data_IF_163310247556
#
_entry.id   IF_163310247556
#
_cell.length_a   1.000
_cell.length_b   1.000
_cell.length_c   1.000
_cell.angle_alpha   90.00
_cell.angle_beta   90.00
_cell.angle_gamma   90.00
#
_symmetry.space_group_name_H-M   'P 1'
#
loop_
_entity.id
_entity.type
_entity.pdbx_description
1 polymer ?
#
# COMPACT_ATOMS: atom_id res chain seq x y z
N UNK A 1 9.63 11.05 25.11
CA UNK A 1 8.95 10.38 23.56
C UNK A 1 7.78 11.50 23.25
N UNK A 2 8.15 12.12 22.40
CA UNK A 2 7.07 12.90 21.41
C UNK A 2 7.20 13.42 19.96
N UNK A 3 8.49 12.60 19.54
CA UNK A 3 8.51 13.30 17.82
C UNK A 3 8.99 12.23 16.56
N UNK A 4 9.35 10.84 17.04
CA UNK A 4 9.48 9.41 16.60
C UNK A 4 8.29 9.06 15.88
N UNK A 5 7.42 8.78 17.16
CA UNK A 5 5.69 8.18 16.96
C UNK A 5 4.67 9.08 16.12
N UNK A 6 5.17 10.41 15.69
CA UNK A 6 4.23 10.73 14.90
C UNK A 6 4.66 10.79 13.47
N UNK A 7 5.94 10.83 13.23
CA UNK A 7 6.08 10.69 12.16
C UNK A 7 5.88 9.00 11.74
N UNK A 8 6.06 8.20 12.21
CA UNK A 8 6.00 6.95 12.09
C UNK A 8 3.88 6.91 11.72
N UNK A 9 3.25 7.55 12.70
CA UNK A 9 1.37 7.82 12.08
C UNK A 9 1.48 8.21 11.01
N UNK A 10 2.04 9.32 10.78
CA UNK A 10 1.79 10.26 9.35
C UNK A 10 1.91 9.04 8.26
N UNK A 11 3.36 8.33 8.42
CA UNK A 11 4.01 7.42 7.48
C UNK A 11 3.17 6.14 7.14
N UNK A 12 2.28 5.79 8.23
CA UNK A 12 1.51 4.18 7.90
C UNK A 12 0.00 4.96 7.10
N UNK A 13 -0.64 6.23 7.81
CA UNK A 13 -1.88 6.48 7.77
C UNK A 13 -1.51 7.31 5.85
N UNK A 14 -0.46 7.64 5.48
CA UNK A 14 -0.24 8.01 4.37
C UNK A 14 -0.22 6.64 3.24
N UNK A 15 0.47 5.59 3.85
CA UNK A 15 0.57 4.29 3.04
C UNK A 15 -1.08 3.70 2.60
N UNK A 16 -1.78 3.73 3.67
CA UNK A 16 -3.09 3.01 3.34
C UNK A 16 -3.73 3.32 1.91
N UNK A 17 -4.07 4.54 2.26
CA UNK A 17 -4.13 5.89 1.33
C UNK A 17 -4.12 5.94 -0.52
N UNK A 18 -2.98 4.51 -0.67
CA UNK A 18 -2.18 5.01 -1.42
C UNK A 18 -1.76 3.98 -2.43
N UNK A 19 -2.34 2.62 -2.25
CA UNK A 19 -1.85 1.05 -2.72
C UNK A 19 -3.46 1.63 -4.39
N UNK A 20 -2.88 1.11 -5.51
CA UNK A 20 -3.55 1.53 -7.04
C UNK A 20 -3.01 0.37 -7.52
N UNK A 21 -4.14 -0.42 -8.75
CA UNK A 21 -4.06 -1.53 -9.09
C UNK A 21 -3.94 -0.83 -11.11
N UNK A 22 -3.01 -0.70 -11.79
CA UNK A 22 -2.94 0.46 -12.98
C UNK A 22 -2.40 -0.94 -14.18
N UNK A 23 -2.68 0.25 -15.30
CA UNK A 23 -1.68 -0.46 -16.55
C UNK A 23 -0.48 0.45 -16.88
N UNK A 24 0.37 -0.72 -17.49
CA UNK A 24 1.93 -0.78 -17.20
C UNK A 24 2.47 0.47 -18.60
N UNK A 25 3.12 1.16 -17.80
CA UNK A 25 4.19 2.55 -18.97
C UNK A 25 5.67 2.12 -18.64
N UNK A 26 6.00 2.29 -19.94
CA UNK A 26 7.58 1.94 -19.67
C UNK A 26 8.05 2.90 -18.75
N UNK A 27 9.35 2.30 -18.37
CA UNK A 27 9.90 2.99 -16.86
C UNK A 27 11.35 3.09 -17.17
N UNK A 28 12.13 3.44 -16.00
CA UNK A 28 13.60 3.54 -16.07
C UNK A 28 13.88 2.45 -14.96
N UNK A 29 15.00 1.49 -14.81
CA UNK A 29 14.82 0.35 -14.10
C UNK A 29 14.67 -1.22 -13.43
N UNK A 30 14.89 -2.08 -13.43
CA UNK A 30 15.09 -3.38 -13.72
C UNK A 30 13.31 -3.55 -12.86
N UNK A 31 12.79 -3.02 -12.68
CA UNK A 31 11.08 -3.01 -12.02
C UNK A 31 10.33 -2.21 -12.12
N UNK A 32 8.81 -2.91 -12.75
CA UNK A 32 7.62 -2.25 -13.04
C UNK A 32 7.30 -1.37 -11.93
N UNK A 33 6.30 -0.57 -11.54
CA UNK A 33 5.54 0.29 -11.13
C UNK A 33 4.32 0.26 -12.10
N UNK A 34 3.29 0.21 -11.35
CA UNK A 34 2.06 0.26 -11.98
C UNK A 34 1.51 1.59 -11.69
N UNK A 35 0.30 2.01 -12.49
CA UNK A 35 -0.19 3.59 -12.06
C UNK A 35 -1.17 4.03 -13.51
N UNK A 36 -1.96 4.92 -13.13
CA UNK A 36 -2.51 5.31 -13.70
C UNK A 36 -3.74 6.33 -13.09
N UNK A 37 -3.73 7.96 -13.40
CA UNK A 37 -4.98 8.30 -13.06
C UNK A 37 -6.43 8.06 -13.23
N UNK A 38 -7.34 8.16 -12.55
CA UNK A 38 -8.31 7.33 -12.36
C UNK A 38 -8.64 6.38 -11.46
N UNK A 39 -7.59 5.21 -11.36
CA UNK A 39 -7.23 3.95 -10.61
C UNK A 39 -8.34 4.71 -9.08
N UNK A 40 -9.05 3.52 -9.03
CA UNK A 40 -9.58 4.05 -8.02
C UNK A 40 -9.23 2.20 -6.91
N UNK A 41 -9.41 2.61 -5.61
CA UNK A 41 -9.26 1.02 -4.57
C UNK A 41 -10.51 1.23 -3.69
N UNK A 42 -11.21 -0.01 -3.05
CA UNK A 42 -11.57 0.36 -2.06
C UNK A 42 -11.48 -0.71 -0.82
N UNK A 43 -11.17 -0.67 0.16
CA UNK A 43 -10.43 -1.39 1.17
C UNK A 43 -11.98 -1.81 2.34
N UNK A 44 -12.00 -2.54 2.27
CA UNK A 44 -13.18 -2.86 3.91
C UNK A 44 -12.02 -3.61 4.96
N UNK A 45 -12.60 -3.32 6.08
CA UNK A 45 -12.51 -4.40 7.21
C UNK A 45 -13.45 -5.37 7.70
N UNK A 46 -12.22 -6.69 7.31
CA UNK A 46 -13.26 -7.69 7.78
C UNK A 46 -13.87 -8.55 8.67
N UNK A 47 -12.47 -8.28 9.75
CA UNK A 47 -12.89 -8.44 11.33
C UNK A 47 -12.14 -7.41 12.21
N UNK A 48 -12.73 -7.41 13.44
CA UNK A 48 -12.43 -6.80 14.39
C UNK A 48 -12.84 -7.47 15.76
N UNK A 49 -11.58 -8.21 16.62
CA UNK A 49 -12.05 -9.08 17.42
C UNK A 49 -11.56 -8.34 18.69
N UNK A 50 -12.32 -7.61 19.62
CA UNK A 50 -12.06 -6.70 20.31
C UNK A 50 -11.38 -6.71 21.45
N UNK A 51 -11.85 -8.24 21.74
CA UNK A 51 -10.99 -9.13 23.68
C UNK A 51 -9.66 -9.29 22.93
N UNK A 52 -9.55 -10.21 22.00
CA UNK A 52 -7.82 -10.60 21.22
C UNK A 52 -7.39 -9.29 21.19
N UNK A 53 -7.57 -8.18 20.69
CA UNK A 53 -6.88 -6.49 20.45
C UNK A 53 -6.53 -5.97 21.53
N UNK A 54 -7.79 -5.58 22.59
CA UNK A 54 -7.23 -5.60 23.77
C UNK A 54 -5.92 -6.66 24.36
N UNK A 55 -6.30 -7.58 24.35
CA UNK A 55 -5.53 -8.61 25.13
C UNK A 55 -3.74 -8.70 24.58
N UNK A 56 -3.88 -8.30 22.82
CA UNK A 56 -2.61 -7.61 22.49
C UNK A 56 -2.22 -6.43 22.69
N UNK A 57 -3.10 -5.42 22.75
CA UNK A 57 -2.66 -4.02 23.02
C UNK A 57 -3.28 -3.41 23.96
N UNK A 58 -3.89 -3.85 24.68
CA UNK A 58 -4.18 -3.14 26.07
C UNK A 58 -5.48 -2.60 25.78
N UNK A 59 -6.01 -1.60 26.66
CA UNK A 59 -7.36 -1.32 26.65
C UNK A 59 -7.17 0.21 25.69
N UNK A 60 -6.18 0.77 25.35
CA UNK A 60 -5.97 1.52 23.78
C UNK A 60 -5.81 0.72 22.53
N UNK A 61 -6.44 -0.39 22.18
CA UNK A 61 -5.94 -0.88 21.23
C UNK A 61 -6.64 -0.37 19.91
N UNK A 62 -8.15 0.39 20.39
CA UNK A 62 -8.17 1.19 19.30
C UNK A 62 -7.66 2.64 18.32
N UNK A 63 -6.57 3.27 19.24
CA UNK A 63 -5.33 4.05 18.67
C UNK A 63 -4.48 3.09 18.03
N UNK A 64 -4.62 1.56 18.01
CA UNK A 64 -3.33 0.98 17.55
C UNK A 64 -3.85 0.81 15.99
N UNK A 65 -5.29 0.53 15.96
CA UNK A 65 -5.37 -0.04 14.57
C UNK A 65 -6.24 1.65 14.17
N UNK A 66 -6.33 2.57 14.33
CA UNK A 66 -6.57 3.49 13.54
C UNK A 66 -5.72 4.56 13.08
N UNK A 67 -4.07 3.95 13.24
CA UNK A 67 -3.39 4.35 12.91
C UNK A 67 -3.76 4.58 11.29
N UNK A 68 -4.36 3.48 11.08
CA UNK A 68 -4.92 3.13 9.32
C UNK A 68 -5.71 4.11 8.59
N UNK A 69 -6.48 5.06 10.01
CA UNK A 69 -7.17 6.12 9.35
C UNK A 69 -8.33 6.24 10.88
N UNK A 70 -8.81 6.97 10.71
CA UNK A 70 -10.34 6.91 11.94
C UNK A 70 -11.25 6.45 11.32
N UNK A 71 -12.02 5.18 12.05
CA UNK A 71 -13.19 4.28 11.53
C UNK A 71 -12.48 2.96 11.27
N UNK A 72 -10.75 2.95 11.06
CA UNK A 72 -10.63 1.41 10.95
C UNK A 72 -10.99 0.53 12.21
N UNK A 73 -11.27 0.33 12.84
CA UNK A 73 -11.37 0.06 14.03
C UNK A 73 -13.37 -0.86 14.14
N UNK A 74 -13.54 -0.31 13.17
CA UNK A 74 -15.11 -0.81 12.97
C UNK A 74 -15.29 -1.36 11.73
N UNK A 75 -15.87 -2.96 12.06
CA UNK A 75 -16.37 -4.02 11.29
C UNK A 75 -16.99 -3.81 10.23
N UNK A 76 -16.89 -4.37 8.61
CA UNK A 76 -17.25 -3.44 7.82
C UNK A 76 -17.40 -2.23 7.23
N UNK A 77 -16.55 -1.00 7.87
CA UNK A 77 -16.24 0.00 7.76
C UNK A 77 -15.31 -0.49 6.53
N UNK A 78 -15.71 0.87 5.42
CA UNK A 78 -14.85 0.64 3.63
C UNK A 78 -14.06 2.51 3.69
N UNK A 79 -12.88 2.17 2.93
CA UNK A 79 -12.10 3.35 2.48
C UNK A 79 -11.75 3.38 1.36
N UNK A 80 -11.90 4.69 0.65
CA UNK A 80 -11.90 4.78 -0.41
C UNK A 80 -10.43 5.44 -1.40
N UNK A 81 -9.71 5.24 -2.15
CA UNK A 81 -8.73 6.04 -2.82
C UNK A 81 -8.90 6.11 -4.16
N UNK A 82 -8.23 7.19 -4.59
CA UNK A 82 -8.69 7.56 -6.10
C UNK A 82 -7.26 8.24 -6.64
N UNK A 83 -6.38 7.11 -7.53
CA UNK A 83 -5.45 8.51 -7.96
C UNK A 83 -5.99 9.69 -8.77
N UNK A 84 -5.05 10.51 -8.60
CA UNK A 84 -5.58 11.45 -9.50
C UNK A 84 -4.11 12.03 -10.67
N UNK A 85 -2.59 11.33 -10.39
CA UNK A 85 -1.95 11.94 -11.26
C UNK A 85 -0.74 10.80 -10.62
N UNK A 86 0.19 10.24 -11.91
CA UNK A 86 1.37 9.35 -11.37
C UNK A 86 2.51 10.31 -12.32
N UNK A 87 3.41 9.84 -11.58
CA UNK A 87 5.23 10.81 -11.95
C UNK A 87 5.89 9.76 -11.75
N UNK A 88 6.11 8.68 -13.25
CA UNK A 88 7.02 7.46 -12.89
C UNK A 88 8.59 7.96 -12.77
N UNK A 89 9.28 9.15 -12.57
CA UNK A 89 10.59 9.70 -13.24
C UNK A 89 10.59 10.79 -12.37
N UNK A 90 9.75 10.87 -10.88
CA UNK A 90 9.95 12.05 -9.89
C UNK A 90 11.56 11.55 -9.47
N UNK A 91 11.55 12.73 -8.84
CA UNK A 91 12.99 12.86 -7.57
C UNK A 91 12.77 13.22 -6.27
N UNK A 92 13.25 12.41 -5.75
CA UNK A 92 12.93 12.18 -4.17
C UNK A 92 14.12 13.29 -3.91
N UNK A 93 13.27 14.48 -3.13
CA UNK A 93 14.30 15.91 -2.89
C UNK A 93 14.93 15.56 -1.29
N UNK A 94 15.22 15.06 -0.80
CA UNK A 94 16.13 14.42 0.08
C UNK A 94 17.50 14.28 0.01
N UNK A 95 17.60 13.23 -1.15
CA UNK A 95 19.09 13.39 -1.58
C UNK A 95 19.13 13.57 -3.45
N UNK A 96 18.01 14.01 -4.17
CA UNK A 96 18.08 14.89 -5.37
C UNK A 96 18.62 14.09 -6.40
N UNK A 97 19.09 12.23 -5.98
CA UNK A 97 19.87 11.22 -6.77
C UNK A 97 18.76 10.44 -7.04
N UNK A 98 17.69 10.07 -6.02
CA UNK A 98 17.06 8.77 -6.57
C UNK A 98 15.49 9.21 -7.34
N UNK A 99 15.71 8.38 -8.43
CA UNK A 99 14.48 8.37 -9.19
C UNK A 99 13.69 7.28 -8.26
N UNK A 100 12.08 8.00 -7.90
CA UNK A 100 11.14 7.74 -7.38
C UNK A 100 10.06 7.52 -8.62
N UNK A 101 8.71 7.03 -7.93
CA UNK A 101 7.63 7.09 -8.41
C UNK A 101 6.43 7.85 -7.67
N UNK A 102 6.33 9.14 -8.01
CA UNK A 102 5.37 9.43 -7.29
C UNK A 102 3.22 9.30 -7.83
N UNK A 103 2.38 9.02 -6.77
CA UNK A 103 1.13 9.21 -7.07
C UNK A 103 0.23 10.30 -6.38
N UNK A 104 -0.04 11.38 -6.97
CA UNK A 104 -0.74 11.94 -6.30
C UNK A 104 -2.52 11.06 -6.03
N UNK A 105 -3.29 11.26 -4.97
CA UNK A 105 -4.59 10.59 -4.55
C UNK A 105 -5.31 11.30 -4.13
N UNK A 106 -6.25 11.24 -3.85
CA UNK A 106 -7.66 11.49 -3.16
C UNK A 106 -8.50 10.19 -2.31
N UNK A 107 -8.59 10.91 -0.77
CA UNK A 107 -8.94 9.95 -0.18
C UNK A 107 -10.29 10.06 0.64
N UNK A 108 -11.02 9.34 0.97
CA UNK A 108 -11.81 9.10 1.82
C UNK A 108 -11.57 8.56 3.11
N UNK A 109 -12.23 8.81 4.35
CA UNK A 109 -12.20 8.44 5.78
C UNK A 109 -12.63 6.80 5.49
N UNK A 110 -12.37 5.84 6.60
CA UNK A 110 -13.21 5.09 6.57
C UNK A 110 -14.68 5.31 6.99
N UNK A 111 -15.46 4.53 6.33
CA UNK A 111 -17.14 4.80 6.55
C UNK A 111 -17.87 3.30 6.52
N UNK A 112 -18.86 3.09 7.39
CA UNK A 112 -20.15 1.89 7.41
C UNK A 112 -21.02 2.61 6.72
N UNK A 113 -21.12 4.18 6.46
CA UNK A 113 -21.86 4.43 5.38
C UNK A 113 -21.52 4.49 4.03
N UNK A 114 -22.30 5.93 3.49
CA UNK A 114 -22.11 5.87 1.84
C UNK A 114 -20.92 6.85 1.89
N UNK A 115 -19.77 6.70 1.07
CA UNK A 115 -18.93 7.63 0.35
C UNK A 115 -19.66 8.98 0.50
N UNK A 116 -18.82 10.01 0.75
CA UNK A 116 -19.40 11.70 0.65
C UNK A 116 -18.87 12.04 -0.98
N UNK A 117 -19.86 12.34 -1.47
CA UNK A 117 -19.65 13.23 -2.77
C UNK A 117 -18.37 13.77 -3.06
N UNK A 118 -17.53 14.08 -2.35
CA UNK A 118 -16.17 14.54 -2.55
C UNK A 118 -15.53 14.13 -1.44
N UNK A 119 -14.04 14.11 -2.31
CA UNK A 119 -13.02 13.69 -1.10
C UNK A 119 -12.76 14.27 0.31
N UNK A 120 -12.06 13.41 1.62
CA UNK A 120 -11.71 13.79 2.50
C UNK A 120 -10.64 14.24 2.82
N UNK A 121 -9.40 13.74 2.28
CA UNK A 121 -8.49 14.71 1.40
C UNK A 121 -7.92 14.60 -0.06
N UNK A 122 -7.47 15.58 -0.06
CA UNK A 122 -6.86 15.71 -1.38
C UNK A 122 -5.14 15.86 -1.60
N UNK A 123 -4.61 15.63 -2.68
CA UNK A 123 -3.27 16.18 -2.79
C UNK A 123 -2.41 15.41 -2.06
N UNK A 124 -2.61 13.85 -1.43
CA UNK A 124 -1.99 13.38 -0.95
C UNK A 124 -0.88 12.05 -1.62
N UNK A 125 0.45 12.66 -1.40
CA UNK A 125 1.31 12.02 -2.05
C UNK A 125 1.97 10.46 -1.56
N UNK A 126 2.11 9.42 -2.93
CA UNK A 126 2.45 8.50 -2.29
C UNK A 126 4.32 8.12 -2.88
N UNK A 127 4.93 7.84 -2.62
CA UNK A 127 6.32 7.58 -2.90
C UNK A 127 7.00 6.70 -2.79
N UNK A 128 7.59 6.01 -4.22
CA UNK A 128 8.15 4.65 -4.22
C UNK A 128 9.27 4.55 -4.49
N UNK A 129 10.44 3.55 -4.15
CA UNK A 129 11.65 3.88 -4.82
C UNK A 129 11.42 2.83 -5.92
N UNK A 130 12.55 2.17 -7.29
CA UNK A 130 12.64 1.59 -7.78
C UNK A 130 13.48 0.59 -7.25
N UNK A 131 14.81 1.13 -6.28
CA UNK A 131 15.78 0.22 -6.43
C UNK A 131 15.51 0.09 -4.74
N UNK A 132 15.38 -0.87 -3.86
CA UNK A 132 15.42 -1.23 -2.78
C UNK A 132 16.46 -0.93 -2.15
N UNK A 133 17.75 -0.69 -2.52
CA UNK A 133 19.10 -0.37 -2.30
C UNK A 133 19.01 1.49 -1.63
N UNK A 134 18.33 2.07 -2.50
CA UNK A 134 17.98 3.92 -2.13
C UNK A 134 17.16 3.74 -0.92
N UNK A 135 16.20 2.97 -0.88
CA UNK A 135 14.70 2.72 0.70
C UNK A 135 15.90 2.58 1.37
N UNK A 136 16.60 1.54 1.88
CA UNK A 136 17.55 1.33 3.00
C UNK A 136 18.69 2.05 2.75
N UNK A 137 19.25 2.83 1.79
CA UNK A 137 19.90 4.00 2.16
C UNK A 137 18.86 5.03 2.74
N UNK A 138 17.98 5.47 2.62
CA UNK A 138 17.43 6.70 3.30
C UNK A 138 16.89 6.17 4.86
N UNK A 139 16.47 4.62 5.25
CA UNK A 139 16.20 4.68 6.01
C UNK A 139 17.37 4.58 6.68
N UNK A 140 18.55 4.40 6.42
CA UNK A 140 19.83 4.48 7.08
C UNK A 140 20.05 5.96 7.65
N UNK A 141 20.09 6.26 6.54
CA UNK A 141 20.92 7.94 6.64
C UNK A 141 19.51 9.34 7.53
N UNK A 142 18.48 8.57 7.97
CA UNK A 142 17.07 9.29 8.77
C UNK A 142 17.55 8.77 9.88
N UNK A 143 18.09 7.71 10.20
CA UNK A 143 18.19 7.16 12.00
C UNK A 143 19.38 7.29 11.83
N UNK A 144 20.53 7.74 11.06
CA UNK A 144 21.90 8.21 11.49
C UNK A 144 21.69 9.86 11.97
N UNK A 145 21.07 10.20 11.47
CA UNK A 145 20.54 11.83 11.95
C UNK A 145 19.98 11.89 13.63
N UNK A 146 19.07 10.54 13.87
CA UNK A 146 18.55 10.32 15.69
C UNK A 146 20.01 10.11 16.19
N UNK A 147 20.20 10.45 17.61
CA UNK A 147 20.93 9.85 18.73
C UNK A 147 20.01 8.85 19.53
N UNK A 148 21.14 7.86 19.46
CA UNK A 148 22.00 7.49 19.29
C UNK A 148 22.46 7.31 17.84
N UNK A 149 23.56 7.27 17.35
CA UNK A 149 23.93 7.54 15.56
C UNK A 149 24.44 5.73 15.20
N UNK A 150 23.89 4.93 15.67
CA UNK A 150 23.60 3.66 15.57
C UNK A 150 23.39 3.38 13.79
N UNK A 151 23.93 2.43 12.89
CA UNK A 151 23.93 2.12 11.42
C UNK A 151 22.83 1.10 11.69
N UNK A 152 21.85 1.72 10.92
CA UNK A 152 20.66 1.33 11.41
C UNK A 152 20.77 0.45 9.24
N UNK A 153 21.21 -0.12 8.89
CA UNK A 153 21.29 -0.91 7.72
C UNK A 153 20.62 -2.36 7.37
N UNK A 154 19.12 -1.01 7.88
CA UNK A 154 17.55 -1.94 7.27
C UNK A 154 16.67 -1.58 6.38
N UNK A 155 16.26 -1.85 5.60
CA UNK A 155 15.00 -1.71 4.34
C UNK A 155 13.91 -0.95 5.27
N UNK A 156 13.38 -1.78 6.32
CA UNK A 156 12.19 -1.57 7.78
C UNK A 156 12.69 -1.16 8.51
N UNK A 157 12.38 -0.22 9.02
CA UNK A 157 12.02 0.22 10.95
C UNK A 157 10.71 1.37 10.67
N UNK A 158 10.90 2.38 9.32
CA UNK A 158 9.79 3.32 8.88
C UNK A 158 9.50 3.24 8.04
N UNK A 159 9.88 2.61 6.87
CA UNK A 159 9.37 2.26 5.40
C UNK A 159 8.36 2.01 4.86
N UNK A 160 6.77 2.42 6.09
CA UNK A 160 5.73 1.76 5.67
C UNK A 160 5.39 3.01 4.61
N UNK A 161 5.40 4.09 4.36
CA UNK A 161 5.04 4.95 3.48
C UNK A 161 5.48 4.34 2.08
N UNK A 162 7.12 3.42 1.96
CA UNK A 162 7.27 3.49 0.51
C UNK A 162 6.73 2.06 0.49
N UNK A 163 5.98 1.27 1.01
CA UNK A 163 5.45 0.24 1.04
C UNK A 163 3.67 -0.07 0.57
N UNK A 164 2.97 1.14 0.57
CA UNK A 164 2.27 1.50 -0.43
C UNK A 164 1.40 0.78 -1.80
N UNK A 165 2.91 0.98 -2.36
CA UNK A 165 3.07 0.39 -3.52
C UNK A 165 4.12 -0.14 -3.86
N UNK A 166 4.48 -1.30 -4.58
CA UNK A 166 5.36 -1.76 -4.80
C UNK A 166 6.11 -2.13 -6.34
N UNK A 167 6.68 -2.06 -6.95
CA UNK A 167 6.65 -2.09 -8.58
C UNK A 167 6.89 -3.87 -8.53
N UNK A 168 6.78 -4.11 -9.42
CA UNK A 168 6.62 -5.65 -9.86
C UNK A 168 7.77 -6.45 -10.44
N UNK A 169 8.20 -7.61 -10.46
CA UNK A 169 7.92 -8.33 -9.70
C UNK A 169 7.92 -8.44 -8.19
N UNK A 170 6.83 -8.52 -7.01
CA UNK A 170 6.94 -8.08 -6.05
C UNK A 170 7.76 -8.71 -4.94
N UNK A 171 8.08 -10.29 -5.27
CA UNK A 171 8.95 -11.56 -4.54
C UNK A 171 10.15 -10.86 -5.01
N UNK A 172 10.04 -10.30 -6.45
CA UNK A 172 12.01 -10.06 -6.72
C UNK A 172 12.44 -8.85 -6.04
N UNK A 173 11.24 -7.85 -5.97
CA UNK A 173 11.75 -6.58 -5.10
C UNK A 173 11.74 -6.80 -3.72
N UNK A 174 11.04 -7.70 -3.07
CA UNK A 174 11.23 -8.01 -1.68
C UNK A 174 11.83 -8.40 -0.96
N UNK A 175 12.58 -9.51 -2.12
CA UNK A 175 13.97 -10.61 -1.78
C UNK A 175 15.39 -9.78 -1.92
N UNK A 176 14.73 -8.23 -2.17
CA UNK A 176 16.10 -8.22 -1.77
C UNK A 176 16.49 -6.42 -0.75
N UNK A 177 15.35 -6.57 0.25
CA UNK A 177 15.33 -5.94 1.39
C UNK A 177 16.20 -6.52 2.14
N UNK A 178 16.44 -5.92 3.20
CA UNK A 178 17.20 -6.20 4.40
C UNK A 178 16.28 -6.19 5.46
N UNK A 179 15.80 -7.32 5.88
CA UNK A 179 14.75 -7.21 7.15
C UNK A 179 16.00 -7.07 8.49
N UNK A 180 14.81 -6.38 9.13
CA UNK A 180 15.17 -6.18 10.71
C UNK A 180 14.59 -7.96 10.93
N UNK A 181 15.48 -8.47 12.33
CA UNK A 181 14.86 -9.82 12.89
C UNK A 181 13.68 -9.68 13.24
N UNK A 182 12.64 -11.14 12.77
CA UNK A 182 11.47 -11.02 12.86
C UNK A 182 10.24 -10.99 11.74
N UNK A 183 11.05 -9.42 10.96
CA UNK A 183 10.55 -9.47 9.66
C UNK A 183 11.16 -10.42 8.42
N UNK A 184 10.62 -10.29 7.32
CA UNK A 184 10.59 -11.03 6.36
C UNK A 184 9.64 -10.65 4.65
N UNK A 185 10.24 -11.15 3.82
CA UNK A 185 9.24 -11.23 2.66
C UNK A 185 8.88 -12.61 2.54
N UNK A 186 7.64 -12.87 1.97
CA UNK A 186 6.73 -14.41 2.06
C UNK A 186 6.41 -14.10 0.78
N UNK A 187 6.96 -14.19 -0.94
CA UNK A 187 6.29 -14.07 -2.18
C UNK A 187 5.74 -12.66 -2.49
N UNK A 188 4.62 -12.59 -2.34
CA UNK A 188 4.02 -11.26 -2.49
C UNK A 188 3.63 -10.77 -1.12
N UNK A 189 3.96 -11.03 0.20
CA UNK A 189 3.22 -10.38 1.64
C UNK A 189 4.88 -10.40 2.36
N UNK A 190 4.44 -9.13 3.11
CA UNK A 190 5.74 -8.85 4.31
C UNK A 190 4.79 -9.51 5.73
N UNK A 191 5.40 -10.30 6.00
CA UNK A 191 5.51 -10.86 7.73
C UNK A 191 6.43 -10.12 8.56
N UNK A 192 6.08 -9.80 9.65
CA UNK A 192 6.23 -9.79 10.75
C UNK A 192 5.91 -10.78 12.04
N UNK A 193 6.86 -10.86 12.77
CA UNK A 193 5.91 -12.69 13.96
C UNK A 193 6.77 -11.58 15.42
N UNK A 194 5.96 -10.42 15.65
CA UNK A 194 5.87 -9.41 16.52
C UNK A 194 6.15 -10.26 17.92
N UNK A 195 7.17 -10.60 18.91
CA UNK A 195 7.36 -10.85 20.50
C UNK A 195 6.32 -10.68 21.15
N UNK A 196 6.18 -11.06 22.52
CA UNK A 196 5.89 -9.99 23.54
C UNK A 196 6.58 -8.60 23.80
N UNK A 197 7.09 -7.69 23.78
CA UNK A 197 8.02 -6.47 24.65
C UNK A 197 8.06 -5.81 23.48
N UNK A 198 7.99 -6.90 22.23
CA UNK A 198 8.51 -5.85 21.13
C UNK A 198 7.67 -4.78 20.82
N UNK A 199 8.12 -3.67 20.69
CA UNK A 199 7.31 -2.27 20.35
C UNK A 199 6.48 -2.74 19.03
N UNK A 200 5.77 -2.07 18.65
CA UNK A 200 4.65 -2.49 17.39
C UNK A 200 5.36 -1.24 16.65
N UNK A 201 5.56 -1.14 15.47
CA UNK A 201 5.71 -0.48 14.42
C UNK A 201 4.61 0.68 14.58
N UNK A 202 3.59 0.38 14.63
CA UNK A 202 2.39 1.47 15.06
C UNK A 202 2.43 1.94 16.44
N UNK A 203 2.74 3.09 16.04
CA UNK A 203 2.81 3.93 17.66
C UNK A 203 3.67 4.02 18.58
N UNK A 204 4.52 2.87 18.80
CA UNK A 204 4.95 2.76 19.97
C UNK A 204 4.52 1.74 20.88
N UNK A 205 3.49 1.54 20.57
CA UNK A 205 2.72 0.39 21.38
C UNK A 205 3.41 -1.10 21.75
N UNK A 206 3.51 -1.54 22.71
CA UNK A 206 4.15 -2.76 22.97
C UNK A 206 3.15 -3.53 22.54
N UNK A 207 3.24 -4.63 21.63
CA UNK A 207 2.78 -6.25 21.98
C UNK A 207 3.20 -6.83 23.45
N UNK A 208 1.76 -6.93 24.11
CA UNK A 208 1.77 -7.66 25.12
C UNK A 208 1.67 -9.24 25.17
N UNK A 209 1.44 -9.76 23.70
CA UNK A 209 1.47 -11.02 23.39
C UNK A 209 2.12 -11.40 21.82
N UNK A 210 2.81 -12.31 21.80
CA UNK A 210 3.16 -12.95 20.70
C UNK A 210 1.60 -12.92 19.34
N UNK A 211 2.25 -12.07 18.39
CA UNK A 211 1.65 -11.96 16.75
C UNK A 211 2.37 -12.09 15.73
N UNK A 212 1.69 -12.11 14.69
CA UNK A 212 1.86 -12.20 13.07
C UNK A 212 1.06 -10.97 12.51
N UNK A 213 1.92 -10.37 12.00
CA UNK A 213 1.13 -9.33 11.31
C UNK A 213 1.91 -9.58 9.97
N UNK A 214 0.44 -9.65 8.79
CA UNK A 214 0.91 -9.51 7.13
C UNK A 214 0.17 -8.59 6.65
N UNK A 215 1.06 -8.17 5.51
CA UNK A 215 0.85 -7.65 4.66
C UNK A 215 0.75 -7.98 2.92
N UNK A 216 -0.10 -8.02 2.68
CA UNK A 216 -0.50 -8.40 1.14
C UNK A 216 -0.42 -7.44 0.22
N UNK A 217 -0.15 -7.71 -0.72
CA UNK A 217 0.53 -6.95 -2.28
C UNK A 217 -0.27 -8.01 -3.41
N UNK A 218 -1.23 -7.21 -4.34
CA UNK A 218 -1.34 -7.63 -5.38
C UNK A 218 -0.08 -8.02 -6.39
N UNK A 219 0.33 -9.23 -6.58
CA UNK A 219 1.47 -9.92 -7.20
C UNK A 219 1.80 -9.03 -8.91
N UNK A 220 0.62 -8.83 -9.59
CA UNK A 220 0.32 -8.06 -10.95
C UNK A 220 0.87 -7.25 -10.90
N UNK A 221 0.24 -5.97 -9.99
CA UNK A 221 0.34 -4.78 -10.00
C UNK A 221 1.12 -4.11 -8.36
N UNK A 222 1.39 -4.74 -7.79
CA UNK A 222 2.30 -4.53 -6.64
C UNK A 222 1.63 -3.47 -5.65
N UNK A 223 0.43 -3.37 -5.30
CA UNK A 223 -1.08 -2.64 -4.89
C UNK A 223 -0.79 -3.40 -3.50
N UNK A 224 -0.77 -2.49 -2.35
CA UNK A 224 -1.19 -3.07 -1.11
C UNK A 224 -2.63 -3.64 -1.10
N UNK A 225 -2.98 -4.66 -0.65
CA UNK A 225 -4.51 -5.13 -1.30
C UNK A 225 -4.73 -5.29 0.10
N UNK A 226 -4.16 -5.71 1.31
CA UNK A 226 -4.84 -5.84 2.77
C UNK A 226 -3.59 -6.95 4.02
N UNK A 227 -4.00 -6.57 4.79
CA UNK A 227 -3.61 -6.15 5.96
C UNK A 227 -4.10 -7.59 7.52
N UNK A 228 -3.65 -8.39 7.55
CA UNK A 228 -4.26 -9.05 9.16
C UNK A 228 -3.03 -9.19 10.19
N UNK A 229 -4.03 -9.40 11.43
CA UNK A 229 -2.90 -9.62 12.61
C UNK A 229 -3.57 -10.61 13.24
N UNK A 230 -2.43 -12.09 13.04
CA UNK A 230 -3.10 -12.94 14.05
C UNK A 230 -2.59 -13.35 15.57
N UNK A 231 -3.02 -13.51 16.44
CA UNK A 231 -2.85 -13.85 17.46
C UNK A 231 -1.65 -14.98 18.13
N UNK A 232 -1.26 -15.18 19.30
CA UNK A 232 -0.25 -16.69 18.96
C UNK A 232 -0.89 -17.70 18.72
N UNK A 233 -2.30 -18.25 18.77
CA UNK A 233 -2.95 -19.26 18.43
C UNK A 233 -3.47 -19.49 16.72
N UNK A 234 -3.15 -18.52 16.37
CA UNK A 234 -3.20 -18.36 14.70
C UNK A 234 -4.85 -17.80 14.24
N UNK A 235 -5.54 -17.40 15.33
CA UNK A 235 -6.80 -16.75 15.10
C UNK A 235 -6.78 -15.54 14.38
N UNK A 236 -7.16 -14.89 13.26
CA UNK A 236 -7.33 -13.62 12.47
C UNK A 236 -8.25 -12.73 14.04
N UNK A 237 -7.43 -11.70 14.21
CA UNK A 237 -7.76 -10.77 15.50
C UNK A 237 -8.52 -9.49 14.72
N UNK A 238 -8.16 -9.04 13.53
CA UNK A 238 -8.18 -7.98 12.79
C UNK A 238 -7.22 -8.20 11.27
N UNK A 239 -8.62 -7.79 10.24
CA UNK A 239 -8.43 -7.53 9.16
C UNK A 239 -8.87 -6.86 8.34
N UNK A 240 -8.39 -6.00 7.22
CA UNK A 240 -8.71 -5.42 6.18
C UNK A 240 -8.17 -6.11 5.06
N UNK A 241 -8.94 -5.83 4.17
CA UNK A 241 -8.06 -6.06 2.30
C UNK A 241 -9.56 -5.80 1.65
N UNK A 242 -8.72 -5.46 0.51
CA UNK A 242 -9.55 -4.77 -0.51
C UNK A 242 -10.75 -5.57 -1.50
N UNK A 243 -11.84 -4.20 -1.12
CA UNK A 243 -13.27 -4.80 -1.76
C UNK A 243 -13.14 -4.87 -3.39
N UNK A 244 -13.19 -5.83 -3.85
CA UNK A 244 -13.18 -6.51 -5.21
C UNK A 244 -14.89 -6.00 -5.23
N UNK A 245 -14.77 -5.30 -6.70
CA UNK A 245 -16.40 -5.16 -7.26
C UNK A 245 -17.25 -6.28 -7.15
N UNK A 246 -17.95 -6.79 -6.34
CA UNK A 246 -18.92 -7.93 -6.52
C UNK A 246 -19.82 -7.75 -7.87
N UNK A 247 -19.11 -7.92 -8.97
CA UNK A 247 -19.78 -8.35 -10.28
C UNK A 247 -20.91 -7.11 -10.84
N UNK A 248 -20.63 -5.65 -10.71
CA UNK A 248 -21.23 -5.03 -11.82
C UNK A 248 -20.23 -3.44 -11.98
N UNK A 249 -19.80 -3.51 -13.08
CA UNK A 249 -19.41 -2.11 -13.47
C UNK A 249 -18.21 -1.38 -12.82
N UNK A 250 -17.23 -1.81 -12.70
CA UNK A 250 -16.28 -1.39 -12.69
C UNK A 250 -15.92 0.15 -13.82
N UNK A 251 -15.99 1.63 -13.94
CA UNK A 251 -16.05 2.78 -14.59
C UNK A 251 -14.61 2.73 -14.85
N UNK A 252 -13.73 2.24 -16.09
CA UNK A 252 -12.59 2.22 -16.45
C UNK A 252 -12.30 0.61 -16.82
N UNK A 253 -13.00 -0.30 -16.80
CA UNK A 253 -12.19 -1.15 -17.66
C UNK A 253 -13.16 -1.34 -19.41
N UNK A 254 -14.18 -0.52 -19.26
CA UNK A 254 -14.88 -0.25 -20.50
C UNK A 254 -14.26 0.21 -21.46
N UNK A 255 -13.45 1.76 -21.29
CA UNK A 255 -13.23 1.84 -22.33
C UNK A 255 -11.99 0.69 -23.15
N UNK A 256 -10.94 0.53 -22.59
CA UNK A 256 -10.32 -0.04 -23.65
C UNK A 256 -10.53 -1.07 -24.13
N UNK A 257 -11.75 -2.18 -23.45
CA UNK A 257 -12.80 -3.29 -24.67
C UNK A 257 -13.58 -2.44 -25.47
N UNK A 258 -13.78 -0.90 -25.75
CA UNK A 258 -14.79 -0.56 -26.48
C UNK A 258 -13.95 0.09 -27.74
N UNK A 259 -12.74 0.55 -27.46
CA UNK A 259 -11.63 1.09 -28.54
C UNK A 259 -11.03 -0.22 -28.75
N UNK A 260 -11.21 -1.28 -28.43
CA UNK A 260 -10.21 -2.81 -29.22
C UNK A 260 -11.69 -3.45 -30.44
N UNK A 261 -12.49 -3.28 -29.43
CA UNK A 261 -13.49 -3.59 -30.24
C UNK A 261 -14.20 -2.82 -31.87
N UNK A 262 -13.82 -1.35 -31.20
CA UNK A 262 -13.94 -0.98 -32.46
C UNK A 262 -12.72 -0.64 -33.33
N UNK A 263 -11.67 -0.58 -33.07
CA UNK A 263 -10.39 -0.47 -34.11
C UNK A 263 -10.48 -1.98 -34.63
N UNK A 264 -10.75 -2.96 -33.95
CA UNK A 264 -11.14 -4.43 -35.05
C UNK A 264 -11.88 -4.18 -35.65
N UNK A 265 -13.45 -3.73 -35.63
CA UNK A 265 -14.26 -3.50 -36.38
C UNK A 265 -14.02 -2.67 -38.14
N UNK A 266 -12.95 -1.71 -37.34
CA UNK A 266 -12.46 -1.12 -38.63
C UNK A 266 -11.87 -1.45 -39.46
N UNK A 267 -10.90 -2.04 -38.95
CA UNK A 267 -9.48 -2.88 -39.43
C UNK A 267 -10.34 -4.07 -40.37
N UNK A 268 -11.65 -4.43 -40.31
CA UNK A 268 -12.38 -5.71 -41.07
C UNK A 268 -13.15 -5.01 -42.01
N UNK A 269 -13.35 -3.90 -41.51
CA UNK A 269 -14.62 -2.89 -42.74
C UNK A 269 -13.44 -2.43 -43.64
N UNK A 270 -12.55 -1.96 -43.53
CA UNK A 270 -11.24 -1.58 -44.55
C UNK A 270 -10.84 -2.47 -45.76
N UNK A 271 -10.57 -3.94 -45.15
CA UNK A 271 -10.05 -5.17 -46.01
C UNK A 271 -11.35 -5.42 -46.38
N UNK A 272 -12.32 -5.77 -46.09
CA UNK A 272 -13.70 -6.12 -47.01
C UNK A 272 -13.95 -4.96 -48.08
N UNK A 273 -13.21 -3.69 -47.59
CA UNK A 273 -13.86 -3.02 -48.69
C UNK A 273 -12.73 -2.49 -49.90
N UNK A 274 -11.41 -3.08 -49.44
CA UNK A 274 -10.15 -2.86 -50.23
C UNK A 274 -10.18 -4.50 -51.38
N UNK A 275 -10.69 -5.46 -50.84
CA UNK A 275 -10.92 -6.69 -51.39
C UNK A 275 -12.28 -6.57 -52.52
N UNK A 276 -13.11 -5.63 -52.32
CA UNK A 276 -14.13 -5.61 -53.38
C UNK A 276 -13.77 -4.68 -54.04
N UNK A 277 -12.23 -3.80 -54.19
CA UNK A 277 -11.76 -2.63 -55.09
C UNK A 277 -11.10 -3.39 -55.99
N UNK A 278 -10.76 -4.67 -56.39
CA UNK A 278 -10.20 -5.79 -57.00
C UNK A 278 -10.83 -6.79 -57.79
#
# INVERSE_FOLDING_TARGET
>A
MKKTKIILLILITFSIAFSFTPTVTPQVGTYTFHGAAGNEKILKVNTVNNASLEDLFGPTWVDVIEVFGEGAAAVGARKKSLVTSVNFNDTFTFFQTDIVTTYNTSNWDWTTGTFNATPDSVGDIVTCFYEPTNLTTFVSTFYAIFPPNIPYNISLHTAGAFLAQLPTPVSDYLDEFIWEPNWGGVGNTVVHNANAMDVAPILGHTYLEDCTETWTYDATYGAWIGYKIQDNETNTIYEFSIELPTAAEIPGFELSVLLGASMGMMVVIIFVIMKKSK
#
